data_IF_749544292607
#
_entry.id   IF_749544292607
#
_cell.length_a   1.000
_cell.length_b   1.000
_cell.length_c   1.000
_cell.angle_alpha   90.00
_cell.angle_beta   90.00
_cell.angle_gamma   90.00
#
_symmetry.space_group_name_H-M   'P 1'
#
loop_
_entity.id
_entity.type
_entity.pdbx_description
1 polymer ?
#
# COMPACT_ATOMS: atom_id res chain seq x y z
N UNK A 1 -2.83 -3.15 -5.81
CA UNK A 1 -2.13 -3.80 -4.37
C UNK A 1 -2.62 -4.26 -3.41
N UNK A 2 -2.66 -5.57 -2.70
CA UNK A 2 -3.24 -5.42 -2.04
C UNK A 2 -2.25 -5.80 -1.06
N UNK A 3 -2.43 -5.11 0.26
CA UNK A 3 -1.32 -5.03 1.25
C UNK A 3 -2.31 -5.26 3.03
N UNK A 4 -1.45 -6.19 3.44
CA UNK A 4 -1.65 -6.68 4.82
C UNK A 4 -1.51 -5.62 5.99
N UNK A 5 -2.40 -4.82 6.92
CA UNK A 5 -1.34 -3.55 8.22
C UNK A 5 -0.93 -5.01 9.18
N UNK A 6 0.41 -5.08 8.81
CA UNK A 6 0.97 -5.12 10.44
C UNK A 6 1.12 -4.45 11.98
N UNK A 7 1.34 -3.23 11.31
CA UNK A 7 1.58 -1.99 12.52
C UNK A 7 0.34 -0.78 11.97
N UNK A 8 -0.20 -0.71 12.52
CA UNK A 8 -0.96 0.38 12.67
C UNK A 8 -1.15 1.32 13.67
N UNK A 9 -0.24 2.70 13.32
CA UNK A 9 -0.45 4.05 14.43
C UNK A 9 -0.01 3.95 15.85
N UNK A 10 0.88 2.96 15.76
CA UNK A 10 2.16 2.40 17.31
C UNK A 10 3.41 2.69 16.97
N UNK A 11 3.93 3.55 18.41
CA UNK A 11 5.31 3.66 18.91
C UNK A 11 6.41 2.54 19.03
N UNK A 12 7.13 2.54 17.67
CA UNK A 12 8.78 1.77 18.15
C UNK A 12 9.07 1.13 16.50
N UNK A 13 10.36 0.82 17.00
CA UNK A 13 11.59 0.81 16.08
C UNK A 13 10.77 -0.80 14.69
N UNK A 14 10.18 -1.50 15.77
CA UNK A 14 9.35 -2.37 14.67
C UNK A 14 11.09 -3.52 13.78
N UNK A 15 11.73 -3.62 14.66
CA UNK A 15 13.25 -4.19 13.89
C UNK A 15 12.31 -5.98 13.33
N UNK A 16 11.95 -6.42 14.65
CA UNK A 16 11.31 -7.94 14.71
C UNK A 16 10.89 -8.10 13.93
N UNK A 17 9.75 -7.02 13.89
CA UNK A 17 8.56 -7.08 12.64
C UNK A 17 9.03 -7.03 10.91
N UNK A 18 9.81 -6.52 10.73
CA UNK A 18 10.55 -5.97 9.74
C UNK A 18 11.18 -7.66 9.11
N UNK A 19 12.12 -7.93 9.80
CA UNK A 19 12.86 -8.92 9.87
C UNK A 19 11.83 -10.37 9.71
N UNK A 20 11.20 -10.42 10.70
CA UNK A 20 9.89 -11.92 10.23
C UNK A 20 9.12 -11.69 8.67
N UNK A 21 8.64 -9.96 8.31
CA UNK A 21 8.39 -9.93 7.17
C UNK A 21 9.76 -10.45 6.13
N UNK A 22 10.54 -10.11 6.22
CA UNK A 22 12.28 -10.54 4.85
C UNK A 22 11.85 -12.19 5.29
N UNK A 23 11.74 -12.97 6.38
CA UNK A 23 12.38 -13.76 6.11
C UNK A 23 11.01 -15.08 6.00
N UNK A 24 9.84 -14.33 5.70
CA UNK A 24 8.65 -15.11 5.35
C UNK A 24 8.32 -14.95 3.87
N UNK A 25 9.35 -14.31 3.12
CA UNK A 25 9.67 -13.99 1.92
C UNK A 25 9.08 -12.78 1.04
N UNK A 26 8.66 -12.02 2.05
CA UNK A 26 7.95 -10.50 1.24
C UNK A 26 9.00 -10.04 0.82
N UNK A 27 8.99 -9.22 0.22
CA UNK A 27 10.04 -8.45 -1.11
C UNK A 27 9.92 -7.06 -0.58
N UNK A 28 8.46 -6.43 -0.12
CA UNK A 28 7.96 -4.99 -0.05
C UNK A 28 7.40 -4.86 0.65
N UNK A 29 7.39 -3.95 1.82
CA UNK A 29 6.43 -3.21 2.40
C UNK A 29 6.04 -1.92 1.93
N UNK A 30 5.14 -0.88 2.31
CA UNK A 30 4.94 -0.07 2.68
C UNK A 30 5.03 0.81 4.27
N UNK A 31 6.03 1.56 4.84
CA UNK A 31 5.73 2.33 5.73
C UNK A 31 5.70 3.49 5.61
N UNK A 32 5.02 3.95 6.59
CA UNK A 32 4.69 5.43 6.75
C UNK A 32 4.17 5.96 5.16
N UNK A 33 3.52 5.52 4.66
CA UNK A 33 3.04 5.42 3.36
C UNK A 33 3.92 5.59 2.27
N UNK A 34 5.34 5.05 2.63
CA UNK A 34 6.11 5.14 1.78
C UNK A 34 7.13 3.75 1.17
N UNK A 35 6.89 3.08 0.18
CA UNK A 35 7.07 1.93 -0.09
C UNK A 35 8.73 1.92 -0.39
N UNK A 36 8.87 0.85 0.26
CA UNK A 36 10.34 0.72 0.87
C UNK A 36 10.63 -1.13 0.37
N UNK A 37 11.78 -1.53 0.26
CA UNK A 37 11.89 -2.86 0.01
C UNK A 37 12.67 -4.12 1.37
N UNK A 38 11.85 -5.07 1.22
CA UNK A 38 12.62 -5.74 2.52
C UNK A 38 13.70 -6.57 2.12
N UNK A 39 14.90 -6.00 1.62
CA UNK A 39 15.83 -6.91 1.15
C UNK A 39 16.89 -6.97 2.78
N UNK A 40 17.78 -8.52 2.55
CA UNK A 40 18.44 -8.55 4.02
C UNK A 40 19.55 -7.68 4.00
N UNK A 41 19.65 -6.51 3.21
CA UNK A 41 20.72 -5.41 3.58
C UNK A 41 20.42 -4.06 3.27
N UNK A 42 18.54 -4.23 3.46
CA UNK A 42 18.24 -2.93 3.89
C UNK A 42 17.67 -2.78 5.09
N UNK A 43 18.12 -2.08 5.81
CA UNK A 43 18.26 -1.04 7.14
C UNK A 43 17.01 -0.33 7.32
N UNK A 44 15.62 -0.88 7.70
CA UNK A 44 15.03 0.40 7.62
C UNK A 44 15.44 1.08 9.37
N UNK A 45 15.36 2.05 9.26
CA UNK A 45 14.98 2.77 10.54
C UNK A 45 14.46 3.27 10.85
N UNK A 46 13.81 2.92 12.16
CA UNK A 46 12.47 3.26 12.46
C UNK A 46 12.73 4.88 13.86
N UNK A 47 11.92 5.83 14.23
CA UNK A 47 11.78 6.29 15.38
C UNK A 47 11.09 5.71 16.38
N UNK A 48 12.11 4.69 17.73
CA UNK A 48 11.15 4.71 18.73
C UNK A 48 9.98 5.13 19.15
N UNK A 49 10.78 6.87 19.21
CA UNK A 49 9.44 7.51 20.31
C UNK A 49 7.99 8.07 18.98
N UNK A 50 7.99 7.93 17.53
CA UNK A 50 7.05 8.29 16.57
C UNK A 50 6.21 6.87 16.23
N UNK A 51 4.93 7.44 16.02
CA UNK A 51 4.06 6.35 15.90
C UNK A 51 4.07 6.11 14.04
N UNK A 52 4.28 4.67 13.86
CA UNK A 52 4.61 4.39 12.78
C UNK A 52 3.01 3.39 12.26
N UNK A 53 2.86 3.37 11.07
CA UNK A 53 1.90 1.90 10.36
C UNK A 53 2.95 1.58 9.27
N UNK A 54 3.07 0.47 9.27
CA UNK A 54 3.55 -1.10 8.27
C UNK A 54 2.63 -1.85 7.97
N UNK A 55 2.53 -1.35 6.40
CA UNK A 55 1.58 -2.42 5.58
C UNK A 55 2.34 -3.77 4.75
N UNK A 56 2.50 -5.06 4.92
CA UNK A 56 3.25 -5.56 3.61
C UNK A 56 2.79 -5.54 2.89
N UNK A 57 3.46 -5.69 1.15
CA UNK A 57 2.88 -5.85 0.38
C UNK A 57 2.55 -6.90 0.00
N UNK A 58 1.51 -7.57 -0.14
CA UNK A 58 1.30 -9.24 -0.53
C UNK A 58 1.36 -9.09 -1.96
N UNK A 59 0.23 -8.58 -2.91
CA UNK A 59 0.68 -8.47 -4.53
C UNK A 59 0.26 -7.45 -4.84
N UNK A 60 0.85 -7.61 -6.16
CA UNK A 60 0.80 -6.65 -7.43
C UNK A 60 -0.32 -6.93 -8.72
N UNK A 61 -1.52 -6.87 -8.10
CA UNK A 61 -2.57 -7.37 -9.26
C UNK A 61 -2.77 -6.36 -10.05
N UNK A 62 -2.95 -6.96 -11.25
CA UNK A 62 -4.00 -6.30 -12.42
C UNK A 62 -4.97 -7.23 -12.67
N UNK A 63 -6.54 -6.34 -12.46
CA UNK A 63 -7.47 -7.04 -12.70
C UNK A 63 -7.90 -7.62 -14.30
N UNK A 64 -8.00 -8.49 -14.73
CA UNK A 64 -8.84 -9.41 -15.46
C UNK A 64 -9.70 -10.87 -15.18
N UNK A 65 -9.94 -11.16 -16.39
CA UNK A 65 -10.92 -12.28 -16.03
C UNK A 65 -10.56 -13.39 -15.38
N UNK A 66 -9.06 -13.69 -15.21
CA UNK A 66 -8.25 -15.16 -15.43
C UNK A 66 -7.97 -14.88 -13.27
N UNK A 67 -7.94 -13.83 -13.23
CA UNK A 67 -7.41 -12.95 -11.85
C UNK A 67 -8.09 -14.35 -10.77
N UNK A 68 -8.93 -14.24 -10.91
CA UNK A 68 -10.30 -15.17 -9.28
C UNK A 68 -9.50 -15.49 -8.57
N UNK A 69 -8.45 -16.91 -8.84
CA UNK A 69 -7.58 -17.44 -8.01
C UNK A 69 -6.96 -16.98 -7.46
N UNK A 70 -5.54 -16.43 -7.68
CA UNK A 70 -5.13 -15.99 -7.04
C UNK A 70 -5.46 -14.75 -6.33
N UNK A 71 -6.05 -13.87 -6.91
CA UNK A 71 -6.84 -12.98 -5.98
C UNK A 71 -7.40 -13.10 -4.58
N UNK A 72 -8.05 -14.17 -4.63
CA UNK A 72 -8.62 -15.08 -3.58
C UNK A 72 -7.76 -15.55 -2.62
N UNK A 73 -6.44 -16.05 -3.22
CA UNK A 73 -5.29 -16.61 -2.85
C UNK A 73 -4.54 -15.67 -2.17
N UNK A 74 -4.61 -14.67 -2.49
CA UNK A 74 -3.75 -12.90 -1.61
C UNK A 74 -4.59 -12.43 -0.96
N UNK A 75 -5.99 -12.35 -1.04
CA UNK A 75 -6.67 -11.89 -0.37
C UNK A 75 -6.76 -12.53 1.17
N UNK A 76 -6.96 -14.15 1.08
CA UNK A 76 -6.60 -14.46 2.57
C UNK A 76 -5.30 -14.63 3.36
N UNK A 77 -4.19 -14.59 2.25
CA UNK A 77 -2.91 -14.51 3.01
C UNK A 77 -3.01 -12.72 3.47
N UNK A 78 -3.34 -11.86 2.86
CA UNK A 78 -3.21 -10.01 3.08
C UNK A 78 -4.18 -10.31 4.58
N UNK A 79 -5.34 -10.86 4.82
CA UNK A 79 -6.05 -10.89 6.32
C UNK A 79 -5.57 -11.92 7.16
N UNK A 80 -4.66 -12.79 6.78
CA UNK A 80 -4.02 -14.03 7.46
C UNK A 80 -3.02 -12.72 8.33
N UNK A 81 -2.20 -12.12 7.36
CA UNK A 81 -1.01 -11.31 8.05
C UNK A 81 -1.57 -9.88 9.11
N UNK A 82 -2.88 -9.54 8.21
CA UNK A 82 -3.32 -8.08 8.72
C UNK A 82 -4.06 -8.13 9.78
N UNK A 83 -4.26 -9.57 10.56
CA UNK A 83 -5.09 -9.93 11.85
C UNK A 83 -7.22 -9.13 11.06
N UNK A 84 -7.01 -10.20 10.12
CA UNK A 84 -8.44 -9.52 9.23
C UNK A 84 -8.94 -8.80 8.61
N UNK A 85 -7.35 -7.88 8.37
CA UNK A 85 -7.65 -6.71 7.72
C UNK A 85 -7.19 -6.57 6.42
N UNK A 86 -7.44 -5.71 5.38
CA UNK A 86 -6.72 -5.68 4.21
C UNK A 86 -6.90 -4.54 3.61
N UNK A 87 -5.99 -3.67 3.20
CA UNK A 87 -5.69 -2.61 2.58
C UNK A 87 -5.38 -2.79 0.89
N UNK A 88 -6.66 -2.02 0.45
CA UNK A 88 -6.49 -2.00 -0.85
C UNK A 88 -5.78 -1.12 -1.80
N UNK A 89 -4.58 -1.16 -2.20
CA UNK A 89 -4.23 0.50 -3.10
C UNK A 89 -4.95 0.49 -4.25
N UNK A 90 -5.74 0.60 -5.55
CA UNK A 90 -6.27 0.72 -6.13
C UNK A 90 -6.03 1.97 -7.44
N UNK A 91 -5.98 1.79 -8.55
CA UNK A 91 -6.24 3.27 -9.52
C UNK A 91 -7.82 3.02 -10.12
N UNK A 92 -8.03 3.82 -10.14
CA UNK A 92 -9.33 3.50 -11.36
C UNK A 92 -8.77 3.56 -12.64
N UNK A 93 -9.69 2.69 -13.59
CA UNK A 93 -9.24 2.30 -14.79
C UNK A 93 -9.30 4.24 -15.34
N UNK A 94 -8.07 4.34 -15.76
CA UNK A 94 -7.93 5.60 -16.45
C UNK A 94 -8.47 5.34 -17.83
N UNK A 95 -9.41 6.35 -18.25
CA UNK A 95 -10.40 6.02 -19.22
C UNK A 95 -9.28 6.23 -20.61
N UNK A 96 -8.40 5.58 -20.90
CA UNK A 96 -7.17 5.41 -21.70
C UNK A 96 -7.01 6.52 -22.48
N UNK A 97 -6.35 7.74 -21.59
CA UNK A 97 -6.11 9.02 -22.43
C UNK A 97 -4.88 8.64 -23.34
N UNK A 98 -5.20 9.34 -24.40
CA UNK A 98 -4.19 9.30 -25.59
C UNK A 98 -2.33 9.07 -25.06
N UNK A 99 -1.95 8.15 -25.35
CA UNK A 99 -0.38 8.32 -24.86
C UNK A 99 0.26 9.05 -25.39
N UNK A 100 0.86 10.05 -24.31
CA UNK A 100 1.51 11.14 -25.15
C UNK A 100 2.47 10.77 -25.29
N UNK A 101 2.74 10.50 -26.50
CA UNK A 101 4.08 10.61 -27.44
C UNK A 101 5.01 11.94 -26.75
N UNK A 102 6.18 11.08 -25.92
CA UNK A 102 7.72 12.10 -25.51
C UNK A 102 7.66 12.78 -26.73
N UNK A 103 8.05 13.52 -26.64
CA UNK A 103 8.14 14.93 -27.71
C UNK A 103 8.47 16.07 -27.03
N UNK A 104 10.14 15.97 -27.42
CA UNK A 104 11.18 16.93 -26.79
C UNK A 104 10.95 18.62 -26.92
N UNK A 105 10.56 19.68 -26.21
CA UNK A 105 11.36 21.01 -26.15
C UNK A 105 10.86 21.85 -24.52
N UNK A 106 11.77 22.86 -24.35
CA UNK A 106 12.27 23.41 -23.41
C UNK A 106 11.18 24.52 -23.21
N UNK A 107 10.92 25.34 -21.94
CA UNK A 107 10.69 26.71 -22.31
C UNK A 107 11.31 26.62 -20.33
N UNK A 108 12.20 27.50 -19.88
CA UNK A 108 12.30 28.09 -18.29
C UNK A 108 11.30 29.35 -18.20
N UNK A 109 10.76 29.39 -17.05
CA UNK A 109 10.24 30.80 -16.46
C UNK A 109 9.29 31.03 -15.31
N UNK A 110 9.91 30.75 -14.10
CA UNK A 110 9.36 31.90 -12.83
C UNK A 110 7.83 31.63 -12.44
N UNK A 111 8.36 30.88 -10.83
CA UNK A 111 7.50 32.09 -9.52
C UNK A 111 6.40 31.38 -9.97
N UNK A 112 5.78 30.46 -8.52
CA UNK A 112 5.00 30.66 -7.87
C UNK A 112 5.09 29.75 -6.33
N UNK A 113 5.14 30.62 -5.02
CA UNK A 113 4.69 29.86 -3.79
C UNK A 113 5.49 28.60 -3.31
N UNK A 114 5.53 28.33 -1.83
CA UNK A 114 5.67 26.96 -1.27
C UNK A 114 4.64 26.26 -1.19
N UNK A 115 4.31 25.40 -2.35
CA UNK A 115 3.32 24.51 -2.33
C UNK A 115 3.51 23.40 -0.93
N UNK A 116 3.22 23.22 0.10
CA UNK A 116 3.54 22.09 0.66
C UNK A 116 2.87 20.58 -0.09
N UNK A 117 3.29 20.25 -0.48
CA UNK A 117 3.69 18.61 -0.84
C UNK A 117 2.19 18.19 -1.46
N UNK A 118 1.60 18.75 -2.65
CA UNK A 118 0.17 17.57 -2.89
C UNK A 118 0.58 17.08 -4.45
N UNK A 119 1.12 15.07 -3.56
CA UNK A 119 1.14 14.09 -4.78
C UNK A 119 -0.65 13.73 -4.87
N UNK A 120 -0.75 14.26 -6.27
CA UNK A 120 -2.12 13.67 -6.59
C UNK A 120 -1.70 12.32 -6.76
N UNK A 121 -1.31 11.36 -6.07
CA UNK A 121 -0.84 10.22 -5.92
C UNK A 121 -2.43 9.72 -6.80
N UNK A 122 -2.40 8.54 -8.09
CA UNK A 122 -4.29 8.44 -8.20
C UNK A 122 -4.16 6.70 -7.73
N UNK A 123 -4.06 6.80 -6.41
CA UNK A 123 -4.26 5.49 -5.55
C UNK A 123 -5.46 6.16 -4.88
N UNK A 124 -6.71 5.59 -5.25
CA UNK A 124 -7.17 5.21 -3.83
C UNK A 124 -7.37 4.06 -2.96
N UNK A 125 -6.94 4.08 -1.84
CA UNK A 125 -7.10 3.40 -0.49
C UNK A 125 -8.56 3.23 -0.24
N UNK A 126 -8.75 2.06 -0.10
CA UNK A 126 -9.79 1.28 0.66
C UNK A 126 -9.52 0.03 1.73
N UNK A 127 -9.96 0.13 2.61
CA UNK A 127 -9.72 -0.57 3.85
C UNK A 127 -10.85 -1.72 3.88
N UNK A 128 -10.78 -2.83 3.69
CA UNK A 128 -11.42 -4.13 4.38
C UNK A 128 -10.88 -4.78 6.07
N UNK A 129 -12.22 -5.32 6.65
CA UNK A 129 -11.73 -5.35 7.59
C UNK A 129 -12.89 -7.33 7.80
N UNK A 130 -12.13 -8.09 8.04
CA UNK A 130 -13.58 -9.41 8.45
C UNK A 130 -14.37 -9.03 9.93
N UNK A 131 -14.27 -7.76 10.71
CA UNK A 131 -14.42 -7.75 12.21
C UNK A 131 -15.49 -6.54 11.90
N UNK A 132 -15.51 -5.83 11.01
CA UNK A 132 -16.41 -4.46 10.56
C UNK A 132 -17.30 -5.01 9.74
N UNK A 133 -17.25 -6.07 8.53
CA UNK A 133 -17.72 -6.26 7.82
C UNK A 133 -19.70 -6.83 8.00
N UNK A 134 -20.43 -6.08 7.13
CA UNK A 134 -21.70 -6.44 7.29
C UNK A 134 -21.95 -7.11 6.09
N UNK A 135 -22.85 -8.22 6.63
CA UNK A 135 -22.71 -9.48 5.48
C UNK A 135 -23.98 -8.84 4.97
N UNK A 136 -24.98 -8.48 5.29
CA UNK A 136 -26.17 -7.33 4.63
C UNK A 136 -25.84 -6.50 3.09
N UNK A 137 -24.74 -5.98 3.26
CA UNK A 137 -24.31 -4.90 2.20
C UNK A 137 -23.23 -5.40 1.51
N UNK A 138 -22.29 -5.98 1.96
CA UNK A 138 -20.78 -6.89 1.80
C UNK A 138 -20.18 -5.72 1.60
N UNK A 139 -20.12 -4.78 2.75
CA UNK A 139 -19.66 -3.27 2.94
C UNK A 139 -18.57 -3.76 4.34
N UNK A 140 -17.32 -3.17 4.38
CA UNK A 140 -16.85 -2.62 5.47
C UNK A 140 -16.71 -1.52 5.85
N UNK A 141 -16.61 -0.86 7.59
CA UNK A 141 -16.76 0.04 7.77
C UNK A 141 -15.64 0.73 8.76
N UNK A 142 -14.46 -0.14 8.75
CA UNK A 142 -13.52 0.17 9.45
C UNK A 142 -12.91 1.31 8.58
N UNK A 143 -12.10 2.93 9.83
CA UNK A 143 -11.79 3.89 9.59
C UNK A 143 -10.16 3.37 8.84
N UNK A 144 -9.90 4.39 8.08
CA UNK A 144 -8.41 4.41 7.49
C UNK A 144 -7.50 4.89 8.61
#
# INVERSE_FOLDING_TARGET
MLLAPVVKDQKGEFRDVIERLAREGFVRARIDRQLVELAANVRVQLDPRQKHTIEVVVDRLVVDDKIRIRLSDSVETALKWGEGRLLVLHQPPEARGPRREEGEAGHSALQSGPHVGGYSDPWTETLYSTRLYSPATGQSFDTL
#
